data_IF_596313214520
#
_entry.id   IF_596313214520
#
_cell.length_a   1.000
_cell.length_b   1.000
_cell.length_c   1.000
_cell.angle_alpha   90.00
_cell.angle_beta   90.00
_cell.angle_gamma   90.00
#
_symmetry.space_group_name_H-M   'P 1'
#
loop_
_entity.id
_entity.type
_entity.pdbx_description
1 polymer ?
#
# COMPACT_ATOMS: atom_id res chain seq x y z
N UNK A 1 9.25 -16.68 14.37
CA UNK A 1 9.84 -17.52 13.54
C UNK A 1 8.33 -17.01 12.45
N UNK A 2 8.44 -16.96 11.13
CA UNK A 2 7.76 -16.65 10.19
C UNK A 2 7.67 -17.82 9.09
N UNK A 3 6.54 -18.90 8.75
CA UNK A 3 6.78 -20.28 7.74
C UNK A 3 6.14 -19.67 6.69
N UNK A 4 6.36 -19.57 5.56
CA UNK A 4 5.25 -19.36 4.55
C UNK A 4 5.17 -20.90 3.85
N UNK A 5 3.74 -21.22 3.53
CA UNK A 5 3.58 -22.47 2.62
C UNK A 5 4.10 -22.51 1.28
N UNK A 6 4.22 -24.68 0.82
CA UNK A 6 4.61 -23.87 -0.65
C UNK A 6 3.77 -22.82 -1.36
N UNK A 7 4.37 -22.44 -2.20
CA UNK A 7 4.62 -21.39 -3.34
C UNK A 7 3.61 -20.23 -3.02
N UNK A 8 4.14 -19.79 -2.10
CA UNK A 8 4.15 -18.50 -0.91
C UNK A 8 5.34 -17.91 -0.73
N UNK A 9 5.24 -16.59 -0.79
CA UNK A 9 6.45 -15.90 0.03
C UNK A 9 5.70 -14.74 1.29
N UNK A 10 6.98 -14.49 1.83
CA UNK A 10 6.39 -13.49 3.05
C UNK A 10 7.05 -12.37 2.75
N UNK A 11 6.77 -11.08 2.20
CA UNK A 11 7.14 -9.64 2.44
C UNK A 11 7.32 -8.78 3.43
N UNK A 12 8.00 -8.43 3.62
CA UNK A 12 8.49 -7.50 4.50
C UNK A 12 7.94 -5.58 4.14
N UNK A 13 7.65 -4.96 4.60
CA UNK A 13 7.14 -3.70 4.26
C UNK A 13 7.11 -2.46 5.49
N UNK A 14 8.07 -1.29 5.55
CA UNK A 14 7.79 -0.15 6.08
C UNK A 14 6.21 -0.04 6.50
N UNK A 15 6.13 0.05 8.25
CA UNK A 15 4.95 -0.04 9.15
C UNK A 15 4.75 1.99 8.73
N UNK A 16 3.18 1.34 8.23
CA UNK A 16 2.58 3.09 8.07
C UNK A 16 3.03 4.35 9.05
N UNK A 17 2.86 3.88 10.37
CA UNK A 17 3.26 5.15 11.56
C UNK A 17 5.09 5.63 10.93
N UNK A 18 5.75 4.88 10.13
CA UNK A 18 6.46 5.63 9.61
C UNK A 18 6.71 6.94 9.27
N UNK A 19 5.90 7.15 8.54
CA UNK A 19 5.31 8.08 7.26
C UNK A 19 4.94 9.29 7.87
N UNK A 20 4.57 9.08 9.54
CA UNK A 20 3.38 9.60 10.04
C UNK A 20 4.69 9.87 11.39
N UNK A 21 5.49 9.62 11.81
CA UNK A 21 6.51 9.78 12.63
C UNK A 21 7.02 10.97 12.56
N UNK A 22 6.97 12.42 13.02
CA UNK A 22 7.80 13.67 12.89
C UNK A 22 9.03 13.50 14.10
N UNK A 23 9.14 12.38 14.59
CA UNK A 23 10.38 12.20 15.62
C UNK A 23 11.39 10.91 14.81
N UNK A 24 11.23 10.91 14.17
CA UNK A 24 12.15 9.81 13.43
C UNK A 24 12.66 8.63 14.29
N UNK A 25 11.45 8.50 14.98
CA UNK A 25 12.14 7.08 15.96
C UNK A 25 11.16 5.65 15.41
N UNK A 26 10.51 6.16 14.28
CA UNK A 26 9.64 4.70 14.15
C UNK A 26 11.13 3.46 13.39
N UNK A 27 11.40 2.48 13.21
CA UNK A 27 12.19 2.00 12.83
C UNK A 27 11.57 1.81 10.64
N UNK A 28 12.58 2.50 10.06
CA UNK A 28 12.12 2.05 8.88
C UNK A 28 12.72 0.49 8.24
N UNK A 29 12.00 0.01 8.00
CA UNK A 29 11.99 -1.70 7.89
C UNK A 29 12.37 -1.64 5.91
N UNK A 30 13.28 -2.42 5.52
CA UNK A 30 13.69 -1.90 4.40
C UNK A 30 12.84 -3.10 3.71
N UNK A 31 12.09 -3.15 2.55
CA UNK A 31 11.21 -3.92 1.83
C UNK A 31 12.24 -5.29 1.55
N UNK A 32 12.02 -6.64 1.58
CA UNK A 32 12.30 -7.58 1.27
C UNK A 32 11.31 -8.84 1.11
N UNK A 33 11.62 -9.92 0.31
CA UNK A 33 11.10 -10.71 -0.26
C UNK A 33 11.51 -12.15 0.21
N UNK A 34 10.82 -12.79 1.12
CA UNK A 34 11.32 -14.03 2.28
C UNK A 34 10.82 -15.45 1.14
N UNK A 35 11.59 -16.03 0.76
CA UNK A 35 10.96 -17.22 0.49
C UNK A 35 11.34 -18.67 1.29
N UNK A 36 10.79 -18.61 2.43
CA UNK A 36 11.34 -19.41 4.01
C UNK A 36 10.71 -20.57 3.61
N UNK A 37 10.07 -21.15 2.67
CA UNK A 37 9.84 -23.13 2.07
C UNK A 37 11.11 -23.34 1.88
N UNK A 38 12.11 -23.15 1.20
CA UNK A 38 13.04 -24.12 1.15
C UNK A 38 14.49 -23.61 1.95
N UNK A 39 14.31 -22.22 2.67
CA UNK A 39 15.50 -21.67 3.29
C UNK A 39 15.45 -21.82 5.26
N UNK A 40 16.60 -22.59 5.14
CA UNK A 40 16.32 -23.17 6.29
C UNK A 40 16.69 -22.56 7.51
N UNK A 41 17.70 -20.92 7.41
CA UNK A 41 18.41 -20.70 8.66
C UNK A 41 17.10 -19.18 8.84
N UNK A 42 17.20 -18.81 10.52
CA UNK A 42 16.79 -17.66 10.68
C UNK A 42 16.50 -16.19 10.06
N UNK A 43 15.51 -15.46 9.40
CA UNK A 43 15.96 -14.41 8.55
C UNK A 43 16.17 -13.74 9.90
N UNK A 44 16.85 -12.39 9.15
CA UNK A 44 17.00 -10.87 9.75
C UNK A 44 16.68 -10.00 8.73
N UNK A 45 15.68 -9.08 9.77
CA UNK A 45 15.36 -7.91 9.05
C UNK A 45 16.11 -6.51 8.93
N UNK A 46 16.25 -5.97 7.84
CA UNK A 46 16.76 -4.91 7.44
C UNK A 46 16.29 -3.85 7.91
N UNK A 47 16.86 -2.62 8.89
CA UNK A 47 16.34 -1.60 8.71
C UNK A 47 17.37 -0.27 8.41
N UNK A 48 16.76 0.33 7.60
CA UNK A 48 17.95 1.87 7.12
C UNK A 48 18.50 2.89 8.27
N UNK A 49 19.40 3.32 8.47
CA UNK A 49 19.61 4.05 9.26
C UNK A 49 18.86 5.61 9.42
N UNK A 50 18.53 5.82 10.50
CA UNK A 50 17.74 6.88 10.81
C UNK A 50 18.42 8.24 10.14
N UNK A 51 18.40 9.23 10.32
CA UNK A 51 18.86 10.89 9.37
C UNK A 51 19.86 10.83 10.87
N UNK A 52 20.78 11.77 11.11
CA UNK A 52 21.74 12.26 11.91
C UNK A 52 21.01 13.28 13.08
N UNK A 53 21.63 12.36 14.12
CA UNK A 53 20.96 13.08 15.29
C UNK A 53 19.87 12.44 15.22
N UNK A 54 19.08 11.54 15.06
CA UNK A 54 17.89 10.74 15.37
C UNK A 54 18.16 9.75 15.86
N UNK A 55 17.28 8.39 16.13
CA UNK A 55 17.66 7.00 16.88
C UNK A 55 16.33 6.55 16.33
N UNK A 56 16.24 5.35 16.00
CA UNK A 56 15.16 4.18 15.67
C UNK A 56 15.25 3.86 17.23
N UNK A 57 13.81 3.65 17.31
CA UNK A 57 13.38 3.50 19.22
C UNK A 57 12.39 2.13 18.87
N UNK A 58 12.95 0.61 19.42
CA UNK A 58 12.29 -0.76 19.16
C UNK A 58 11.33 -0.61 20.31
N UNK A 59 10.20 -0.01 20.53
CA UNK A 59 9.43 -0.28 22.06
C UNK A 59 8.44 -1.70 21.78
N UNK A 60 8.74 -2.46 22.95
CA UNK A 60 7.66 -3.78 23.51
C UNK A 60 6.18 -3.05 22.21
N UNK A 61 5.39 -4.03 22.03
CA UNK A 61 4.54 -4.19 21.65
C UNK A 61 4.07 -2.97 20.38
N UNK A 62 5.06 -2.78 19.93
CA UNK A 62 4.26 -1.68 19.22
C UNK A 62 4.76 -1.85 17.71
N UNK A 63 4.31 -1.95 16.80
CA UNK A 63 4.42 -2.35 15.35
C UNK A 63 5.12 -1.62 14.68
N UNK A 64 6.33 -1.97 13.76
CA UNK A 64 7.43 -1.57 13.63
C UNK A 64 7.63 -1.64 11.61
N UNK A 65 6.78 -3.11 11.71
CA UNK A 65 6.67 -3.28 9.88
C UNK A 65 5.65 -4.16 10.05
N UNK A 66 5.53 -4.14 8.71
CA UNK A 66 4.30 -4.99 8.07
C UNK A 66 4.43 -6.20 7.27
N UNK A 67 4.08 -7.14 7.49
CA UNK A 67 4.68 -8.47 6.96
C UNK A 67 2.87 -8.70 5.89
N UNK A 68 3.46 -9.16 4.77
CA UNK A 68 2.75 -9.43 3.90
C UNK A 68 2.72 -11.09 3.14
N UNK A 69 1.58 -11.65 3.10
CA UNK A 69 1.55 -13.54 2.74
C UNK A 69 1.40 -13.25 0.80
N UNK A 70 2.43 -13.36 -0.10
CA UNK A 70 1.71 -13.40 -1.14
C UNK A 70 2.61 -14.58 -2.07
N UNK A 71 1.61 -14.80 -3.30
CA UNK A 71 2.18 -16.01 -4.29
C UNK A 71 3.98 -15.92 -4.53
N UNK A 72 4.70 -16.83 -4.26
CA UNK A 72 6.43 -16.61 -4.78
C UNK A 72 6.62 -15.88 -5.98
N UNK A 73 6.02 -16.63 -6.90
CA UNK A 73 6.04 -16.70 -8.41
C UNK A 73 4.55 -16.34 -9.32
N UNK A 74 4.11 -15.59 -9.25
CA UNK A 74 2.24 -15.52 -9.79
C UNK A 74 2.28 -15.27 -11.10
N UNK A 75 1.79 -16.32 -11.92
CA UNK A 75 1.81 -16.72 -13.13
C UNK A 75 0.58 -15.28 -13.42
N UNK A 76 1.15 -13.80 -14.18
CA UNK A 76 0.50 -13.08 -14.80
C UNK A 76 0.92 -12.97 -16.10
N UNK A 77 -0.20 -12.82 -16.84
CA UNK A 77 -0.45 -12.85 -18.24
C UNK A 77 -0.69 -10.85 -18.33
N UNK A 78 0.44 -10.37 -18.62
CA UNK A 78 0.11 -9.14 -18.86
C UNK A 78 -0.22 -9.00 -20.69
N UNK A 79 -1.47 -8.35 -20.96
CA UNK A 79 -2.14 -7.93 -21.96
C UNK A 79 -2.32 -6.43 -22.04
N UNK A 80 -2.20 -6.02 -23.01
CA UNK A 80 -2.62 -4.50 -23.92
C UNK A 80 -4.19 -4.47 -23.33
N UNK A 81 -4.75 -3.26 -22.83
CA UNK A 81 -5.89 -3.10 -23.35
C UNK A 81 -6.03 -3.05 -24.88
N UNK A 82 -7.69 -3.83 -25.09
CA UNK A 82 -8.12 -3.27 -26.31
C UNK A 82 -8.45 -1.87 -26.30
N UNK A 83 -9.10 -1.10 -27.79
CA UNK A 83 -9.37 -0.02 -27.69
C UNK A 83 -10.71 0.35 -27.06
N UNK A 84 -10.90 -0.78 -26.79
CA UNK A 84 -13.01 -0.66 -26.50
C UNK A 84 -12.76 -0.51 -24.71
N UNK A 85 -11.85 -1.21 -24.15
CA UNK A 85 -11.29 -1.25 -23.10
C UNK A 85 -10.44 0.29 -22.58
N UNK A 86 -9.60 0.37 -23.32
CA UNK A 86 -9.53 2.10 -23.22
C UNK A 86 -10.00 3.33 -23.68
N UNK A 87 -11.18 3.06 -24.29
CA UNK A 87 -12.49 4.29 -24.22
C UNK A 87 -13.23 3.82 -23.28
N UNK A 88 -13.63 2.76 -23.01
CA UNK A 88 -14.12 2.46 -21.42
C UNK A 88 -13.67 3.28 -20.21
N UNK A 89 -12.35 3.18 -20.45
CA UNK A 89 -11.71 3.57 -18.92
C UNK A 89 -11.32 4.93 -19.16
N UNK A 90 -11.26 5.33 -20.28
CA UNK A 90 -11.47 7.39 -21.05
C UNK A 90 -12.97 7.74 -20.30
N UNK A 91 -13.79 6.98 -20.95
CA UNK A 91 -14.92 7.66 -20.21
C UNK A 91 -15.20 7.44 -19.14
N UNK A 92 -14.53 6.62 -17.89
CA UNK A 92 -14.86 6.32 -16.57
C UNK A 92 -14.15 7.33 -16.13
N UNK A 93 -13.30 7.77 -16.83
CA UNK A 93 -11.95 8.59 -16.20
C UNK A 93 -12.79 9.80 -16.54
N UNK A 94 -13.32 10.14 -17.61
CA UNK A 94 -13.78 11.82 -17.62
C UNK A 94 -15.30 12.18 -16.54
N UNK A 95 -15.80 11.07 -16.53
CA UNK A 95 -16.87 10.95 -15.26
C UNK A 95 -16.65 11.68 -14.25
N UNK A 96 -15.52 10.09 -14.00
CA UNK A 96 -14.84 10.53 -12.57
C UNK A 96 -14.70 12.55 -12.32
N UNK A 97 -14.09 12.46 -13.34
CA UNK A 97 -12.93 14.12 -13.54
C UNK A 97 -14.35 14.96 -13.29
N UNK A 98 -15.36 14.84 -14.34
CA UNK A 98 -16.61 15.77 -14.08
C UNK A 98 -17.28 15.45 -12.60
N UNK A 99 -17.07 14.52 -11.86
CA UNK A 99 -18.01 14.73 -11.10
C UNK A 99 -16.96 14.80 -9.52
N UNK A 100 -15.92 14.64 -9.55
CA UNK A 100 -14.79 14.91 -8.84
C UNK A 100 -14.98 15.71 -7.52
N UNK A 101 -15.89 16.92 -7.69
CA UNK A 101 -16.02 18.44 -7.20
C UNK A 101 -17.24 17.76 -6.03
N UNK A 102 -18.12 17.06 -6.63
CA UNK A 102 -19.21 16.66 -5.97
C UNK A 102 -18.74 14.93 -4.81
N UNK A 103 -17.87 14.54 -5.06
CA UNK A 103 -17.67 13.27 -4.62
C UNK A 103 -16.54 13.87 -3.19
N UNK A 104 -15.44 14.77 -3.71
CA UNK A 104 -14.84 15.25 -2.32
C UNK A 104 -15.19 16.20 -1.79
N UNK A 105 -16.31 16.61 -1.96
CA UNK A 105 -16.80 18.27 -1.22
C UNK A 105 -16.46 18.26 0.20
N UNK A 106 -16.77 16.97 0.81
CA UNK A 106 -16.47 17.28 2.47
C UNK A 106 -15.07 16.93 2.77
N UNK A 107 -14.36 16.25 1.64
CA UNK A 107 -12.85 15.94 1.91
C UNK A 107 -11.58 16.18 1.00
N UNK A 108 -11.37 17.74 0.94
CA UNK A 108 -10.57 18.24 0.46
C UNK A 108 -10.11 18.86 0.87
N UNK A 109 -8.16 18.61 0.53
CA UNK A 109 -7.35 19.23 1.02
C UNK A 109 -6.40 19.96 0.29
N UNK A 110 -5.99 20.72 0.40
CA UNK A 110 -4.82 21.86 -0.34
C UNK A 110 -3.20 21.64 0.15
N UNK A 111 -2.13 21.08 -0.75
CA UNK A 111 -0.50 21.05 0.02
C UNK A 111 -0.33 22.49 0.18
N UNK A 112 0.71 22.58 0.31
CA UNK A 112 1.61 23.84 0.33
C UNK A 112 2.26 23.79 -1.00
N UNK A 113 2.37 22.70 -2.37
CA UNK A 113 2.30 22.79 -3.33
C UNK A 113 1.36 23.34 -4.51
N UNK A 114 -0.18 23.54 -4.06
CA UNK A 114 -1.41 23.63 -4.52
C UNK A 114 -1.97 22.37 -5.08
N UNK A 115 -0.92 21.30 -4.23
CA UNK A 115 -1.77 20.10 -5.00
C UNK A 115 -3.40 19.84 -4.74
N UNK A 116 -3.70 19.23 -5.03
CA UNK A 116 -5.63 19.17 -4.40
C UNK A 116 -5.63 17.60 -4.11
N UNK A 117 -5.55 17.32 -2.67
CA UNK A 117 -5.71 15.42 -2.36
C UNK A 117 -7.30 15.68 -1.81
N UNK A 118 -8.06 14.79 -2.35
CA UNK A 118 -9.55 14.15 -1.53
C UNK A 118 -10.00 12.76 -1.55
N UNK A 119 -10.90 12.65 -0.87
CA UNK A 119 -11.02 11.58 -0.41
C UNK A 119 -12.05 10.83 -1.87
N UNK A 120 -11.72 10.90 -2.63
CA UNK A 120 -13.18 10.59 -4.07
C UNK A 120 -12.45 8.79 -3.86
N UNK A 121 -11.35 8.14 -3.58
CA UNK A 121 -11.46 6.74 -4.36
C UNK A 121 -12.06 6.20 -2.83
N UNK A 122 -11.73 7.20 -2.13
CA UNK A 122 -12.50 5.94 -0.35
C UNK A 122 -14.36 6.02 -0.68
N UNK A 123 -14.48 7.12 -1.41
CA UNK A 123 -16.10 6.97 -1.42
C UNK A 123 -16.52 6.31 -3.01
N UNK A 124 -15.72 5.84 -3.46
CA UNK A 124 -16.17 5.05 -4.75
C UNK A 124 -15.94 3.73 -4.47
N UNK A 125 -14.65 3.72 -3.31
CA UNK A 125 -14.64 2.06 -2.41
C UNK A 125 -16.27 1.89 -1.97
N UNK A 126 -16.29 2.79 -1.04
CA UNK A 126 -18.06 2.66 -0.25
C UNK A 126 -19.21 2.26 -0.87
N UNK A 127 -18.75 2.84 -2.31
CA UNK A 127 -20.55 3.00 -3.00
C UNK A 127 -20.26 1.60 -3.63
N UNK A 128 -18.99 1.22 -4.73
CA UNK A 128 -19.15 -0.26 -5.00
C UNK A 128 -19.16 -1.36 -3.72
N UNK A 129 -18.94 -1.36 -2.54
CA UNK A 129 -19.26 -2.38 -1.47
C UNK A 129 -20.36 -1.51 -1.41
N UNK A 130 -20.93 -1.01 -1.14
CA UNK A 130 -23.10 -1.03 -1.46
C UNK A 130 -23.37 -1.86 -2.44
N UNK A 131 -23.39 -1.20 -3.88
CA UNK A 131 -24.17 -2.30 -4.76
C UNK A 131 -23.38 -3.44 -5.14
N UNK A 132 -22.70 -3.99 -4.32
CA UNK A 132 -22.45 -5.61 -4.65
C UNK A 132 -22.65 -6.15 -3.14
N UNK A 133 -22.96 -5.32 -2.07
CA UNK A 133 -24.48 -6.23 -1.10
C UNK A 133 -25.97 -6.25 -1.29
N UNK A 134 -26.20 -5.53 -2.68
CA UNK A 134 -27.43 -5.02 -2.98
C UNK A 134 -27.81 -5.79 -4.59
N UNK A 135 -26.75 -6.72 -5.04
CA UNK A 135 -26.93 -7.85 -5.59
C UNK A 135 -26.99 -9.53 -4.93
#
# INVERSE_FOLDING_TARGET
DLEAPPGWAIRTEPHPRYYTDPANTTPLAVPALIRSEWWPMMFFCIFKAPPEGATHVFRQGEPFMSIIMLPSEPELELSPMTEEEAAEREMRARRLAASRDVLAARTRWLSSTNTVFDGTYRQMFRAAKARDREK
#
